data_IF_713177513350
#
_entry.id   IF_713177513350
#
_cell.length_a   1.000
_cell.length_b   1.000
_cell.length_c   1.000
_cell.angle_alpha   90.00
_cell.angle_beta   90.00
_cell.angle_gamma   90.00
#
_symmetry.space_group_name_H-M   'P 1'
#
loop_
_entity.id
_entity.type
_entity.pdbx_description
1 polymer ?
#
# COMPACT_ATOMS: atom_id res chain seq x y z
N UNK A 1 16.19 -21.51 10.49
CA UNK A 1 14.72 -22.42 10.30
C UNK A 1 15.39 -23.80 10.98
N UNK A 2 14.82 -24.52 11.92
CA UNK A 2 15.22 -25.06 13.08
C UNK A 2 15.20 -26.62 12.21
N UNK A 3 16.77 -27.18 12.94
CA UNK A 3 16.93 -28.68 12.66
C UNK A 3 16.42 -29.70 12.85
N UNK A 4 15.09 -29.24 13.73
CA UNK A 4 14.04 -30.52 14.02
C UNK A 4 13.74 -31.23 13.42
N UNK A 5 13.10 -30.71 12.29
CA UNK A 5 12.48 -31.47 11.65
C UNK A 5 13.14 -32.39 10.32
N UNK A 6 14.51 -32.30 10.27
CA UNK A 6 15.49 -33.74 10.23
C UNK A 6 15.53 -34.95 10.74
N UNK A 7 15.35 -35.00 11.96
CA UNK A 7 14.99 -36.04 12.75
C UNK A 7 13.74 -37.02 12.55
N UNK A 8 12.54 -36.18 11.52
CA UNK A 8 11.46 -36.98 11.03
C UNK A 8 11.74 -37.49 9.54
N UNK A 9 12.68 -37.41 8.94
CA UNK A 9 12.82 -37.60 7.51
C UNK A 9 12.32 -36.51 6.51
N UNK A 10 12.11 -35.21 7.13
CA UNK A 10 11.88 -34.12 6.38
C UNK A 10 12.68 -33.34 5.50
N UNK A 11 12.92 -33.19 4.61
CA UNK A 11 14.11 -31.93 3.82
C UNK A 11 13.15 -31.20 3.14
N UNK A 12 13.51 -29.54 4.41
CA UNK A 12 12.97 -28.18 3.96
C UNK A 12 13.48 -28.19 2.55
N UNK A 13 12.39 -28.10 1.81
CA UNK A 13 12.81 -27.59 0.33
C UNK A 13 12.04 -25.96 0.28
N UNK A 14 12.89 -25.09 -0.14
CA UNK A 14 12.74 -23.70 -0.56
C UNK A 14 11.27 -23.70 -1.35
N UNK A 15 10.16 -22.68 -0.14
CA UNK A 15 9.33 -22.50 -1.63
C UNK A 15 9.43 -21.16 -2.17
N UNK A 16 8.74 -21.73 -3.58
CA UNK A 16 8.91 -20.10 -4.36
C UNK A 16 8.05 -18.35 -3.53
N UNK A 17 9.02 -18.15 -3.38
CA UNK A 17 8.24 -16.49 -2.65
C UNK A 17 7.68 -15.93 -3.91
N UNK A 18 5.89 -16.31 -3.63
CA UNK A 18 5.44 -15.15 -4.83
C UNK A 18 5.41 -13.60 -4.06
N UNK A 19 6.12 -12.75 -4.47
CA UNK A 19 5.89 -11.31 -4.46
C UNK A 19 4.77 -10.47 -5.17
N UNK A 20 4.17 -9.98 -4.29
CA UNK A 20 2.72 -9.39 -4.16
C UNK A 20 3.38 -8.24 -5.53
N UNK A 21 2.83 -8.18 -6.90
CA UNK A 21 3.11 -7.41 -8.21
C UNK A 21 2.42 -6.00 -7.95
N UNK A 22 1.14 -6.34 -7.20
CA UNK A 22 0.51 -5.12 -7.10
C UNK A 22 1.28 -3.68 -6.85
N UNK A 23 1.26 -2.74 -8.29
CA UNK A 23 1.40 -1.33 -8.36
C UNK A 23 0.02 -0.86 -8.82
N UNK A 24 -0.13 0.58 -7.53
CA UNK A 24 -1.42 1.63 -7.51
C UNK A 24 -0.72 2.19 -9.13
N UNK A 25 -2.00 2.04 -9.94
CA UNK A 25 -1.45 3.05 -10.77
C UNK A 25 -2.76 3.70 -10.79
N UNK A 26 -2.51 5.49 -11.25
CA UNK A 26 -2.86 6.42 -11.15
C UNK A 26 -3.85 6.99 -12.52
N UNK A 27 -3.15 6.54 -12.97
CA UNK A 27 -3.80 7.19 -14.62
C UNK A 27 -5.02 6.74 -15.30
N UNK A 28 -5.46 5.86 -14.66
CA UNK A 28 -6.82 5.38 -15.60
C UNK A 28 -7.84 6.38 -14.55
N UNK A 29 -9.21 6.37 -15.13
CA UNK A 29 -10.31 7.01 -14.42
C UNK A 29 -10.46 6.54 -13.03
N UNK A 30 -10.17 5.11 -12.52
CA UNK A 30 -10.12 4.73 -11.29
C UNK A 30 -9.14 5.61 -10.17
N UNK A 31 -8.03 5.74 -11.22
CA UNK A 31 -7.04 6.29 -9.95
C UNK A 31 -7.70 7.96 -10.07
N UNK A 32 -8.04 8.65 -11.32
CA UNK A 32 -8.26 9.96 -11.00
C UNK A 32 -9.63 9.70 -9.64
N UNK A 33 -10.63 8.87 -9.88
CA UNK A 33 -11.55 9.09 -8.85
C UNK A 33 -11.23 9.16 -7.63
N UNK A 34 -9.56 7.99 -7.49
CA UNK A 34 -9.48 8.10 -5.81
C UNK A 34 -8.84 9.18 -5.45
N UNK A 35 -7.69 10.08 -6.68
CA UNK A 35 -7.38 11.07 -6.04
C UNK A 35 -8.33 12.29 -5.76
N UNK A 36 -9.58 12.05 -6.72
CA UNK A 36 -11.01 13.06 -6.36
C UNK A 36 -11.16 12.81 -4.79
N UNK A 37 -11.11 11.76 -4.41
CA UNK A 37 -12.27 11.00 -3.16
C UNK A 37 -11.45 11.65 -1.99
N UNK A 38 -9.72 11.49 -2.17
CA UNK A 38 -8.99 11.28 -1.15
C UNK A 38 -8.71 13.33 -0.93
N UNK A 39 -8.30 13.97 -2.03
CA UNK A 39 -8.41 15.19 -1.76
C UNK A 39 -9.60 15.75 -1.58
N UNK A 40 -10.51 15.76 -1.59
CA UNK A 40 -11.78 16.09 -1.51
C UNK A 40 -11.79 15.88 0.43
N UNK A 41 -11.60 14.99 0.82
CA UNK A 41 -11.57 14.53 1.80
C UNK A 41 -10.90 15.06 2.82
N UNK A 42 -9.55 15.72 2.28
CA UNK A 42 -8.17 16.06 3.01
C UNK A 42 -8.53 17.67 3.01
N UNK A 43 -9.32 18.63 1.99
CA UNK A 43 -9.73 19.56 1.97
C UNK A 43 -11.03 19.92 2.82
N UNK A 44 -11.66 18.78 3.37
CA UNK A 44 -12.82 19.02 4.49
C UNK A 44 -11.97 18.74 5.72
N UNK A 45 -11.19 18.13 6.13
CA UNK A 45 -10.33 17.78 7.40
C UNK A 45 -9.59 18.96 8.11
N UNK A 46 -8.90 19.49 6.65
CA UNK A 46 -7.87 20.48 7.10
C UNK A 46 -8.19 21.98 6.37
N UNK A 47 -9.47 22.47 7.08
CA UNK A 47 -9.81 23.71 6.40
C UNK A 47 -9.29 24.84 6.72
N UNK A 48 -8.94 24.61 7.91
CA UNK A 48 -8.08 26.30 8.48
C UNK A 48 -5.78 25.66 8.11
N UNK A 49 -5.72 25.11 7.94
CA UNK A 49 -4.38 24.74 7.27
C UNK A 49 -4.14 25.04 5.63
N UNK A 50 -5.14 24.99 4.65
CA UNK A 50 -5.18 25.20 4.19
C UNK A 50 -5.71 26.58 3.42
N UNK A 51 -6.64 27.56 4.40
CA UNK A 51 -7.02 28.69 4.27
C UNK A 51 -5.37 29.79 4.76
N UNK A 52 -5.11 28.94 5.70
CA UNK A 52 -3.97 29.81 6.25
C UNK A 52 -2.41 29.80 5.19
N UNK A 53 -2.48 28.62 4.08
CA UNK A 53 -2.05 28.44 3.11
C UNK A 53 -2.30 29.19 1.87
N UNK A 54 -3.27 29.77 1.79
CA UNK A 54 -3.65 30.04 0.56
C UNK A 54 -3.67 31.63 0.89
N UNK A 55 -3.59 32.49 2.43
CA UNK A 55 -2.99 33.69 2.07
C UNK A 55 -1.16 33.88 2.73
N UNK A 56 -0.70 32.61 2.50
CA UNK A 56 1.10 32.99 2.41
C UNK A 56 1.33 33.51 0.82
#
# INVERSE_FOLDING_TARGET
>A
MTHKLSKYGISPIPRPKILATKKLDLTGEQGQQIIKSETKLVLRTHKETFKRLADM
#
